data_IF_775594379662
#
_entry.id   IF_775594379662
#
_cell.length_a   1.000
_cell.length_b   1.000
_cell.length_c   1.000
_cell.angle_alpha   90.00
_cell.angle_beta   90.00
_cell.angle_gamma   90.00
#
_symmetry.space_group_name_H-M   'P 1'
#
loop_
_entity.id
_entity.type
_entity.pdbx_description
1 polymer ?
#
# COMPACT_ATOMS: atom_id res chain seq x y z
N UNK A 1 33.01 57.26 -3.94
CA UNK A 1 33.20 55.94 -2.64
C UNK A 1 32.21 56.87 -1.67
N UNK A 2 31.44 55.26 -2.22
CA UNK A 2 30.10 55.31 -1.43
C UNK A 2 30.41 54.48 0.06
N UNK A 3 30.52 54.67 1.22
CA UNK A 3 30.60 53.32 2.54
C UNK A 3 29.30 52.51 2.68
N UNK A 4 28.85 51.80 2.33
CA UNK A 4 27.76 51.14 2.61
C UNK A 4 28.06 50.44 4.34
N UNK A 5 26.74 51.10 5.19
CA UNK A 5 27.07 50.62 6.21
C UNK A 5 25.62 49.94 6.33
N UNK A 6 25.84 48.25 7.27
CA UNK A 6 24.83 47.70 7.25
C UNK A 6 24.17 47.03 8.70
N UNK A 7 23.05 47.69 8.72
CA UNK A 7 22.67 47.29 10.25
C UNK A 7 21.37 46.45 9.70
N UNK A 8 20.77 45.31 9.80
CA UNK A 8 19.73 44.38 9.82
C UNK A 8 18.22 44.69 10.74
N UNK A 9 17.00 45.35 9.98
CA UNK A 9 16.45 45.66 10.91
C UNK A 9 15.48 44.09 10.44
N UNK A 10 15.12 43.76 11.88
CA UNK A 10 14.36 42.89 11.72
C UNK A 10 13.15 43.01 11.67
N UNK A 11 12.30 41.85 10.43
CA UNK A 11 10.81 41.58 10.61
C UNK A 11 10.74 40.64 11.07
N UNK A 12 10.27 40.30 12.08
CA UNK A 12 9.48 38.59 11.82
C UNK A 12 8.63 38.30 11.16
N UNK A 13 9.06 37.24 10.45
CA UNK A 13 7.14 37.12 9.74
C UNK A 13 6.33 36.11 10.81
N UNK A 14 5.16 37.16 11.41
CA UNK A 14 4.24 36.57 11.94
C UNK A 14 3.59 35.80 11.54
N UNK A 15 3.61 34.23 11.36
CA UNK A 15 2.70 33.07 10.97
C UNK A 15 1.39 33.40 11.92
N UNK A 16 0.31 33.43 10.79
CA UNK A 16 -1.27 33.72 11.62
C UNK A 16 -1.33 32.44 12.08
N UNK A 17 -1.63 32.12 13.30
CA UNK A 17 -2.14 31.13 14.75
C UNK A 17 -3.44 30.96 13.78
N UNK A 18 -3.73 29.78 13.51
CA UNK A 18 -5.27 29.80 13.24
C UNK A 18 -6.08 30.07 14.86
N UNK A 19 -7.00 30.19 14.80
CA UNK A 19 -7.76 30.33 16.03
C UNK A 19 -7.93 29.43 16.91
N UNK A 20 -7.94 29.10 18.04
CA UNK A 20 -8.11 28.07 19.06
C UNK A 20 -9.57 27.44 19.05
N UNK A 21 -9.71 26.51 18.22
CA UNK A 21 -11.25 25.83 18.12
C UNK A 21 -11.44 25.34 19.68
N UNK A 22 -12.48 25.36 20.85
CA UNK A 22 -12.82 25.06 21.58
C UNK A 22 -12.94 23.62 21.73
N UNK A 23 -12.80 23.24 22.74
CA UNK A 23 -13.03 21.77 22.66
C UNK A 23 -14.24 21.28 22.51
N UNK A 24 -14.71 20.07 22.11
CA UNK A 24 -16.23 20.13 22.45
C UNK A 24 -16.65 19.25 23.34
N UNK A 25 -17.58 19.30 24.22
CA UNK A 25 -17.67 18.99 25.64
C UNK A 25 -18.50 17.63 25.33
N UNK A 26 -18.13 16.62 25.68
CA UNK A 26 -19.23 15.71 25.53
C UNK A 26 -19.65 15.38 26.99
N UNK A 27 -20.67 15.48 27.06
CA UNK A 27 -21.88 15.21 27.91
C UNK A 27 -21.91 13.97 27.79
N UNK A 28 -22.03 13.38 28.82
CA UNK A 28 -21.87 11.79 29.77
C UNK A 28 -23.21 11.58 29.97
N UNK A 29 -24.20 10.66 28.76
CA UNK A 29 -24.94 10.27 29.67
C UNK A 29 -24.80 8.03 29.00
N UNK A 30 -24.48 7.62 29.84
CA UNK A 30 -24.04 6.61 29.68
C UNK A 30 -25.21 5.64 29.17
N UNK A 31 -25.62 5.21 28.20
CA UNK A 31 -26.34 4.03 27.89
C UNK A 31 -25.21 2.46 27.41
N UNK A 32 -25.40 1.70 28.79
CA UNK A 32 -25.05 0.63 28.05
C UNK A 32 -25.20 -0.90 27.25
N UNK A 33 -24.37 -0.37 26.06
CA UNK A 33 -24.37 -1.63 25.13
C UNK A 33 -23.95 -2.70 25.33
N UNK A 34 -24.57 -3.81 26.07
CA UNK A 34 -24.51 -5.05 26.07
C UNK A 34 -23.43 -5.33 24.23
N UNK A 35 -21.97 -5.85 24.84
CA UNK A 35 -21.58 -6.42 23.52
C UNK A 35 -22.31 -7.96 22.87
N UNK A 36 -23.27 -7.63 22.19
CA UNK A 36 -23.53 -9.30 21.24
C UNK A 36 -22.37 -9.96 20.48
N UNK A 37 -22.52 -11.43 21.59
CA UNK A 37 -21.87 -11.92 20.96
C UNK A 37 -21.59 -12.98 20.01
N UNK A 38 -20.67 -12.49 18.99
CA UNK A 38 -20.74 -13.37 17.90
C UNK A 38 -19.61 -14.91 17.76
N UNK A 39 -20.84 -15.63 18.08
CA UNK A 39 -20.01 -17.26 18.86
C UNK A 39 -20.29 -17.43 17.13
N UNK A 40 -18.63 -17.24 16.23
CA UNK A 40 -18.47 -17.79 15.09
C UNK A 40 -18.51 -19.29 15.10
N UNK A 41 -19.26 -20.68 14.75
CA UNK A 41 -18.80 -21.50 15.19
C UNK A 41 -17.83 -21.85 13.69
N UNK A 42 -16.77 -22.20 14.00
CA UNK A 42 -15.78 -22.85 12.80
C UNK A 42 -16.59 -24.34 12.55
N UNK A 43 -17.15 -24.49 11.15
CA UNK A 43 -17.55 -25.79 10.64
C UNK A 43 -16.32 -26.60 10.14
N UNK A 44 -15.58 -27.54 11.42
CA UNK A 44 -14.77 -28.51 10.63
C UNK A 44 -15.30 -29.59 9.51
N UNK A 45 -15.90 -29.67 8.19
CA UNK A 45 -16.01 -30.30 7.43
C UNK A 45 -15.88 -30.14 6.06
N UNK A 46 -14.48 -29.69 6.04
CA UNK A 46 -14.19 -29.96 4.29
C UNK A 46 -12.40 -30.26 4.82
N UNK A 47 -12.79 -31.37 4.83
CA UNK A 47 -11.50 -32.19 4.80
C UNK A 47 -11.59 -33.77 4.93
N UNK A 48 -12.67 -34.51 3.89
CA UNK A 48 -12.79 -35.71 3.93
C UNK A 48 -13.49 -35.98 2.65
N UNK A 49 -12.99 -35.40 1.60
CA UNK A 49 -13.49 -35.50 -0.09
C UNK A 49 -12.40 -35.32 -0.90
N UNK A 50 -11.48 -35.74 -0.96
CA UNK A 50 -10.48 -36.28 -2.01
C UNK A 50 -9.64 -36.79 -1.60
N UNK A 51 -9.79 -38.39 -1.60
CA UNK A 51 -9.46 -39.90 -1.75
C UNK A 51 -9.41 -40.68 -2.27
N UNK A 52 -9.56 -41.05 -3.41
CA UNK A 52 -10.08 -42.05 -4.49
C UNK A 52 -10.40 -41.88 -5.72
N UNK A 53 -9.10 -41.81 -6.21
CA UNK A 53 -9.21 -42.71 -7.53
C UNK A 53 -7.87 -41.95 -8.55
N UNK A 54 -6.72 -43.18 -7.83
CA UNK A 54 -5.52 -43.67 -8.62
C UNK A 54 -6.01 -45.42 -9.24
N UNK A 55 -6.48 -45.26 -10.35
CA UNK A 55 -6.32 -46.52 -11.28
C UNK A 55 -6.29 -46.37 -12.32
N UNK A 56 -5.51 -46.72 -13.37
CA UNK A 56 -5.74 -47.22 -14.80
C UNK A 56 -5.95 -46.09 -15.90
N UNK A 57 -5.13 -45.07 -16.72
CA UNK A 57 -5.55 -45.96 -17.78
C UNK A 57 -3.89 -45.75 -18.56
N UNK A 58 -2.91 -46.77 -18.43
CA UNK A 58 -1.96 -47.18 -20.03
C UNK A 58 -2.27 -46.70 -21.33
N UNK A 59 -1.85 -45.33 -21.89
CA UNK A 59 -2.06 -45.46 -23.18
C UNK A 59 -0.21 -45.23 -23.58
N UNK A 60 -0.19 -46.08 -24.21
CA UNK A 60 1.30 -45.38 -25.39
C UNK A 60 0.94 -45.68 -26.93
N UNK A 61 1.66 -44.72 -27.35
CA UNK A 61 1.29 -44.05 -28.48
C UNK A 61 1.23 -43.29 -28.71
N UNK A 62 1.81 -42.05 -29.37
CA UNK A 62 2.64 -42.24 -30.59
C UNK A 62 3.79 -40.83 -30.78
N UNK A 63 4.81 -41.30 -31.43
CA UNK A 63 6.06 -40.70 -31.80
C UNK A 63 5.93 -39.85 -33.13
N UNK A 64 5.32 -38.20 -32.71
CA UNK A 64 4.93 -37.71 -33.67
C UNK A 64 5.04 -36.20 -33.09
N UNK A 65 6.09 -35.08 -33.21
CA UNK A 65 6.52 -34.28 -32.61
C UNK A 65 5.01 -33.26 -32.61
N UNK A 66 5.11 -32.44 -31.59
CA UNK A 66 4.42 -30.35 -31.90
C UNK A 66 5.29 -30.20 -30.74
N UNK A 67 6.11 -29.14 -31.24
CA UNK A 67 6.68 -28.27 -30.94
C UNK A 67 6.51 -28.26 -29.38
N UNK A 68 7.09 -27.59 -28.53
CA UNK A 68 6.79 -27.13 -27.02
C UNK A 68 6.60 -25.11 -27.51
N UNK A 69 5.59 -24.75 -27.86
CA UNK A 69 4.88 -23.78 -27.68
C UNK A 69 5.28 -23.44 -26.10
N UNK A 70 6.47 -22.86 -25.63
CA UNK A 70 6.67 -22.22 -24.30
C UNK A 70 5.41 -21.31 -23.82
N UNK A 71 3.96 -21.81 -23.29
CA UNK A 71 2.91 -20.82 -22.99
C UNK A 71 3.45 -20.15 -22.01
N UNK A 72 3.78 -18.82 -22.39
CA UNK A 72 3.45 -17.71 -21.51
C UNK A 72 2.32 -17.51 -20.88
N UNK A 73 1.75 -17.69 -19.97
CA UNK A 73 0.10 -18.04 -19.31
C UNK A 73 -0.37 -16.93 -19.89
N UNK A 74 -0.98 -17.01 -20.76
CA UNK A 74 -1.94 -15.78 -21.40
C UNK A 74 -2.59 -15.46 -19.79
N UNK A 75 -2.38 -14.00 -19.54
CA UNK A 75 -3.38 -13.23 -18.93
C UNK A 75 -4.57 -13.37 -19.36
N UNK A 76 -5.31 -13.85 -18.06
CA UNK A 76 -6.80 -13.50 -18.72
C UNK A 76 -6.91 -11.99 -18.37
N UNK A 77 -7.27 -11.57 -19.81
CA UNK A 77 -7.72 -10.26 -19.47
C UNK A 77 -9.19 -9.30 -18.84
N UNK A 78 -9.63 -10.88 -18.87
CA UNK A 78 -11.52 -10.10 -18.52
C UNK A 78 -11.58 -10.61 -17.14
N UNK A 79 -10.80 -10.91 -16.51
CA UNK A 79 -10.90 -11.45 -15.08
C UNK A 79 -10.77 -10.13 -14.13
N UNK A 80 -11.28 -10.24 -12.61
CA UNK A 80 -10.93 -9.00 -11.84
C UNK A 80 -9.75 -8.77 -11.08
N UNK A 81 -9.33 -7.25 -11.56
CA UNK A 81 -7.68 -6.70 -11.17
C UNK A 81 -7.99 -6.17 -9.96
N UNK A 82 -7.10 -7.14 -8.90
CA UNK A 82 -7.53 -6.77 -7.63
C UNK A 82 -5.71 -7.00 -6.78
N UNK A 83 -5.43 -6.23 -6.28
CA UNK A 83 -4.10 -6.91 -5.28
C UNK A 83 -3.83 -6.58 -4.20
N UNK A 84 -3.22 -7.13 -3.28
CA UNK A 84 -3.04 -6.99 -1.81
C UNK A 84 -1.32 -7.00 -1.16
N UNK A 85 -1.15 -6.69 -0.73
CA UNK A 85 0.93 -6.75 -0.84
C UNK A 85 1.20 -6.48 0.33
N UNK A 86 2.22 -6.85 1.29
CA UNK A 86 2.84 -6.16 1.98
C UNK A 86 4.39 -6.35 2.41
N UNK A 87 5.46 -5.75 3.02
CA UNK A 87 6.46 -5.73 3.59
C UNK A 87 7.11 -6.68 3.92
N UNK A 88 7.74 -8.35 2.96
CA UNK A 88 8.18 -8.95 4.09
C UNK A 88 9.01 -8.61 5.23
N UNK A 89 10.12 -7.77 4.63
CA UNK A 89 10.92 -7.03 5.57
C UNK A 89 10.46 -5.85 6.35
N UNK A 90 11.34 -5.77 8.08
CA UNK A 90 11.26 -5.17 8.96
C UNK A 90 12.16 -4.05 8.56
N UNK A 91 11.74 -2.90 8.68
CA UNK A 91 12.89 -1.72 9.02
C UNK A 91 13.67 -1.20 7.65
N UNK A 92 12.75 -1.11 6.64
CA UNK A 92 13.35 -0.38 5.14
C UNK A 92 13.68 1.14 5.72
N UNK A 93 14.99 1.48 5.23
CA UNK A 93 15.03 2.90 5.34
C UNK A 93 15.11 3.70 4.10
N UNK A 94 14.27 4.00 3.73
CA UNK A 94 13.66 4.89 2.45
C UNK A 94 14.54 5.73 1.85
N UNK A 95 15.62 5.80 1.06
CA UNK A 95 15.87 7.19 0.53
C UNK A 95 15.04 8.13 -0.14
N UNK A 96 15.35 9.42 -0.06
CA UNK A 96 14.28 10.21 -0.89
C UNK A 96 13.77 9.75 -2.55
N UNK A 97 12.66 9.87 -2.35
CA UNK A 97 12.43 9.28 -4.46
C UNK A 97 12.74 8.33 -4.57
N UNK A 98 12.38 6.89 -3.27
CA UNK A 98 12.82 5.73 -3.71
C UNK A 98 11.62 5.20 -3.70
N UNK A 99 11.19 3.86 -4.75
CA UNK A 99 10.25 3.43 -4.87
C UNK A 99 9.91 2.11 -3.38
N UNK A 100 8.72 2.15 -2.76
CA UNK A 100 8.33 1.44 -1.56
C UNK A 100 8.37 0.33 -2.21
N UNK A 101 8.63 -0.98 -2.28
CA UNK A 101 8.39 -2.34 -2.47
C UNK A 101 7.67 -3.16 -1.58
N UNK A 102 6.58 -3.54 -1.95
CA UNK A 102 5.34 -4.67 -0.46
C UNK A 102 6.25 -5.62 -1.85
N UNK A 103 6.74 -6.52 -1.03
CA UNK A 103 7.41 -7.83 -1.80
C UNK A 103 6.53 -8.80 -1.34
N UNK A 104 5.61 -9.31 -0.37
CA UNK A 104 4.97 -10.23 0.20
C UNK A 104 3.72 -10.05 -0.67
N UNK A 105 3.15 -10.65 -1.93
CA UNK A 105 1.69 -11.10 -2.53
C UNK A 105 1.08 -11.89 -1.41
N UNK A 106 -0.42 -11.41 -1.35
CA UNK A 106 -1.42 -11.95 -0.49
C UNK A 106 -2.13 -12.03 -1.71
N UNK A 107 -2.92 -11.46 -2.64
CA UNK A 107 -3.47 -11.76 -3.54
C UNK A 107 -2.97 -10.79 -4.71
N UNK A 108 -3.09 -11.06 -6.07
CA UNK A 108 -2.69 -10.57 -7.36
C UNK A 108 -3.68 -10.68 -9.21
N UNK A 109 -4.73 -10.90 -8.51
CA UNK A 109 -5.85 -11.63 -9.58
C UNK A 109 -5.49 -10.04 -10.69
N UNK A 110 -5.55 -10.78 -11.81
CA UNK A 110 -5.06 -10.04 -13.37
C UNK A 110 -3.58 -10.16 -13.56
N UNK A 111 -2.83 -10.19 -12.20
CA UNK A 111 -1.61 -9.83 -12.09
C UNK A 111 -0.35 -8.79 -12.66
N UNK A 112 -1.55 -7.90 -12.61
CA UNK A 112 -0.95 -6.39 -12.43
C UNK A 112 0.19 -5.63 -11.50
N UNK A 113 0.11 -6.41 -10.60
CA UNK A 113 1.43 -5.95 -9.74
C UNK A 113 2.56 -6.52 -9.91
N UNK A 114 3.55 -6.03 -10.01
CA UNK A 114 5.05 -6.51 -10.24
C UNK A 114 5.90 -6.67 -8.40
N UNK A 115 5.49 -7.51 -7.73
CA UNK A 115 5.92 -7.12 -6.22
C UNK A 115 7.71 -7.14 -6.32
N UNK A 116 8.34 -7.41 -7.21
CA UNK A 116 9.85 -7.09 -7.27
C UNK A 116 10.42 -5.26 -7.39
N UNK A 117 8.91 -4.56 -8.26
CA UNK A 117 9.67 -3.50 -8.15
C UNK A 117 8.57 -2.64 -7.88
N UNK A 118 7.54 -3.40 -6.88
CA UNK A 118 6.53 -2.34 -6.28
C UNK A 118 5.56 -2.12 -7.15
N UNK A 119 5.42 -1.91 -8.18
CA UNK A 119 4.58 -1.38 -9.61
C UNK A 119 3.70 -2.17 -9.74
N UNK A 120 2.06 -1.24 -10.13
CA UNK A 120 1.34 -2.13 -10.82
C UNK A 120 1.15 -1.15 -11.64
N UNK A 121 0.67 -2.04 -12.84
CA UNK A 121 0.34 -1.81 -14.44
C UNK A 121 -1.00 -2.17 -14.54
N UNK A 122 -2.08 -1.37 -15.07
CA UNK A 122 -2.77 -1.62 -15.43
C UNK A 122 -3.33 -2.67 -16.59
N UNK A 123 -4.12 -3.65 -17.04
CA UNK A 123 -4.47 -4.05 -18.43
C UNK A 123 -5.30 -3.52 -18.96
N UNK A 124 -6.52 -2.93 -18.32
CA UNK A 124 -7.47 -2.36 -18.62
C UNK A 124 -7.63 -0.92 -18.72
N UNK A 125 -8.15 -0.05 -18.93
CA UNK A 125 -9.04 1.30 -18.91
C UNK A 125 -9.51 1.27 -17.39
N UNK A 126 -9.81 2.65 -16.54
CA UNK A 126 -11.11 2.56 -15.79
C UNK A 126 -10.65 3.24 -14.73
N UNK A 127 -11.12 3.32 -13.55
CA UNK A 127 -11.32 3.86 -12.28
C UNK A 127 -11.14 2.68 -11.85
N UNK A 128 -9.48 3.29 -10.45
CA UNK A 128 -8.82 2.05 -10.02
C UNK A 128 -9.39 2.87 -8.48
N UNK A 129 -9.01 2.16 -7.19
CA UNK A 129 -9.31 2.68 -5.73
C UNK A 129 -7.39 1.95 -5.60
N UNK A 130 -6.98 2.69 -4.42
CA UNK A 130 -5.52 2.34 -4.10
C UNK A 130 -5.36 2.94 -2.55
N UNK A 131 -4.92 1.68 -1.97
CA UNK A 131 -4.69 1.65 -0.24
C UNK A 131 -3.45 1.60 -0.07
N UNK A 132 -2.80 2.78 0.52
CA UNK A 132 -1.41 2.51 1.27
C UNK A 132 -1.28 2.63 2.55
N UNK A 133 -0.58 1.93 3.27
CA UNK A 133 -0.48 2.29 4.78
C UNK A 133 1.52 1.53 5.00
N UNK A 134 1.90 2.79 6.01
CA UNK A 134 3.10 2.62 6.19
C UNK A 134 3.21 2.71 7.95
N UNK A 135 3.81 1.96 8.22
CA UNK A 135 4.15 2.38 9.89
C UNK A 135 5.43 2.63 9.79
N UNK A 136 5.30 3.81 10.52
CA UNK A 136 6.55 4.65 10.36
C UNK A 136 7.06 4.19 12.25
N UNK A 137 8.84 4.24 12.43
CA UNK A 137 9.33 4.40 13.70
C UNK A 137 9.05 4.95 14.84
N UNK A 138 9.22 4.47 16.06
CA UNK A 138 9.20 5.85 17.04
C UNK A 138 10.22 7.22 16.64
N UNK A 139 10.02 8.36 16.80
CA UNK A 139 10.57 9.68 16.65
C UNK A 139 10.74 10.15 15.38
N UNK A 140 10.66 8.99 14.32
CA UNK A 140 10.10 9.40 12.90
C UNK A 140 9.47 9.55 12.18
N UNK A 141 9.94 10.03 10.94
CA UNK A 141 8.80 10.76 10.25
C UNK A 141 9.09 10.35 8.84
N UNK A 142 8.24 10.31 7.83
CA UNK A 142 8.10 9.60 6.38
C UNK A 142 6.67 10.20 5.82
N UNK A 143 8.00 10.61 5.06
CA UNK A 143 6.28 11.44 3.94
C UNK A 143 6.48 10.51 2.55
N UNK A 144 5.30 9.55 2.06
CA UNK A 144 5.00 8.82 0.80
C UNK A 144 3.69 9.29 0.22
N UNK A 145 4.49 9.04 -1.05
CA UNK A 145 3.35 9.43 -2.42
C UNK A 145 2.85 8.25 -3.01
N UNK A 146 1.20 8.53 -2.95
CA UNK A 146 1.03 7.43 -4.35
C UNK A 146 1.31 8.03 -5.39
N UNK A 147 1.46 7.92 -6.78
CA UNK A 147 2.60 8.08 -8.12
C UNK A 147 1.58 7.77 -8.99
N UNK A 148 1.40 8.27 -10.02
CA UNK A 148 0.93 8.17 -11.35
C UNK A 148 1.85 8.31 -12.44
N UNK A 149 2.21 7.60 -13.48
CA UNK A 149 3.61 7.90 -14.33
C UNK A 149 4.35 9.38 -13.69
N UNK A 150 4.97 9.05 -12.70
CA UNK A 150 6.48 9.98 -12.31
C UNK A 150 5.31 11.01 -11.58
N UNK A 151 3.88 11.04 -11.17
CA UNK A 151 3.53 12.47 -11.03
C UNK A 151 2.86 12.23 -9.58
N UNK A 152 2.75 12.49 -8.75
CA UNK A 152 2.00 12.44 -7.35
C UNK A 152 0.61 12.89 -7.03
N UNK A 153 -0.44 11.14 -7.13
CA UNK A 153 -1.75 11.95 -7.11
C UNK A 153 -2.44 11.80 -5.52
N UNK A 154 -1.56 11.29 -4.36
CA UNK A 154 -1.67 11.40 -3.03
C UNK A 154 -0.39 11.35 -2.38
N UNK A 155 -0.84 12.31 -1.07
CA UNK A 155 0.36 11.93 -0.49
C UNK A 155 0.23 11.61 1.51
N UNK A 156 0.74 11.14 2.09
CA UNK A 156 0.68 10.99 3.30
C UNK A 156 1.93 11.08 4.10
N UNK A 157 2.00 12.09 5.61
CA UNK A 157 3.00 12.29 6.24
C UNK A 157 2.67 11.23 7.74
N UNK A 158 3.47 9.91 7.85
CA UNK A 158 3.54 9.28 8.87
C UNK A 158 4.47 9.67 9.86
N UNK A 159 3.98 10.36 11.03
CA UNK A 159 4.86 10.90 12.38
C UNK A 159 4.61 10.34 13.46
N UNK A 160 6.12 9.44 13.57
CA UNK A 160 6.52 8.90 15.59
C UNK A 160 7.37 10.14 16.34
N UNK A 161 7.08 11.06 15.99
CA UNK A 161 7.58 12.62 17.02
C UNK A 161 7.01 12.39 18.13
N UNK A 162 7.52 12.45 19.17
CA UNK A 162 7.14 12.21 20.52
C UNK A 162 6.24 11.14 21.22
N UNK A 163 6.07 9.98 20.12
CA UNK A 163 5.36 8.61 20.42
C UNK A 163 6.46 7.92 21.11
N UNK A 164 5.84 6.77 22.08
CA UNK A 164 6.85 5.75 22.37
C UNK A 164 6.78 4.29 21.48
N UNK A 165 5.77 4.76 21.31
CA UNK A 165 5.68 3.80 20.26
C UNK A 165 5.06 3.69 18.60
N UNK A 166 5.53 2.95 17.74
CA UNK A 166 5.24 3.05 16.00
C UNK A 166 3.86 3.69 16.17
N UNK A 167 3.95 4.84 15.19
CA UNK A 167 2.65 5.34 14.66
C UNK A 167 2.07 5.10 12.81
N UNK A 168 1.01 4.85 12.55
CA UNK A 168 1.10 4.39 11.12
C UNK A 168 -0.24 5.41 10.43
N UNK A 169 0.05 5.86 8.86
CA UNK A 169 -0.89 6.26 8.20
C UNK A 169 -1.44 5.60 6.90
N UNK A 170 -2.36 5.71 6.58
CA UNK A 170 -2.83 4.92 5.59
C UNK A 170 -3.79 5.89 5.05
N UNK A 171 -3.08 5.98 3.48
CA UNK A 171 -4.02 6.96 2.24
C UNK A 171 -4.78 5.97 0.72
N UNK A 172 -6.15 6.95 0.79
CA UNK A 172 -6.39 6.37 -0.51
C UNK A 172 -6.82 7.25 -1.51
N UNK A 173 -6.89 6.64 -2.44
CA UNK A 173 -7.37 7.54 -4.01
C UNK A 173 -7.91 6.42 -4.83
N UNK A 174 -9.06 7.33 -5.42
CA UNK A 174 -9.61 6.89 -6.52
C UNK A 174 -8.80 7.83 -8.11
N UNK A 175 -8.30 6.71 -8.80
CA UNK A 175 -7.96 7.36 -10.25
C UNK A 175 -8.53 6.54 -11.49
N UNK A 176 -8.47 7.32 -12.48
CA UNK A 176 -8.60 6.70 -13.83
C UNK A 176 -7.44 6.44 -14.57
N UNK A 177 -7.05 5.31 -15.28
CA UNK A 177 -5.90 4.95 -15.18
C UNK A 177 -6.29 3.99 -17.00
N UNK A 178 -5.20 4.57 -17.91
CA UNK A 178 -5.11 4.06 -19.17
C UNK A 178 -3.76 2.42 -18.91
N UNK A 179 -4.03 1.84 -19.77
CA UNK A 179 -3.43 0.61 -20.27
C UNK A 179 -1.78 0.47 -20.69
N UNK A 180 -1.86 2.02 -20.41
CA UNK A 180 0.14 2.76 -20.17
C UNK A 180 0.79 3.54 -19.19
N UNK A 181 -0.53 3.60 -18.35
CA UNK A 181 0.25 4.04 -16.88
C UNK A 181 0.85 3.03 -15.69
N UNK A 182 1.39 3.47 -15.04
CA UNK A 182 2.14 2.99 -13.84
C UNK A 182 1.90 3.04 -12.86
N UNK A 183 1.62 3.11 -11.63
CA UNK A 183 1.12 3.28 -10.08
C UNK A 183 2.02 2.76 -9.23
N UNK A 184 2.53 3.34 -7.84
CA UNK A 184 3.47 3.15 -7.14
C UNK A 184 3.57 3.87 -6.20
N UNK A 185 3.66 3.52 -4.72
CA UNK A 185 4.35 4.46 -3.68
C UNK A 185 5.55 4.57 -3.65
N UNK A 186 6.08 5.79 -3.57
CA UNK A 186 7.47 6.23 -3.04
C UNK A 186 7.78 7.10 -1.77
N UNK A 187 8.98 7.09 -1.07
CA UNK A 187 9.24 8.47 -0.14
C UNK A 187 9.06 9.71 -1.17
N UNK A 188 9.10 10.55 -0.31
CA UNK A 188 8.92 12.63 -1.19
C UNK A 188 10.01 12.14 -1.55
N UNK A 189 10.45 12.92 -2.81
CA UNK A 189 11.39 13.63 -3.40
C UNK A 189 12.53 14.25 -2.61
N UNK A 190 12.06 15.29 -2.00
CA UNK A 190 12.91 16.27 -1.24
C UNK A 190 12.48 16.33 0.48
N UNK A 191 11.92 15.81 0.84
CA UNK A 191 11.27 15.72 2.01
C UNK A 191 12.51 15.41 2.89
N UNK A 192 13.25 15.96 4.15
CA UNK A 192 13.69 15.57 5.39
C UNK A 192 13.33 14.42 5.90
N UNK A 193 13.68 13.04 5.27
CA UNK A 193 13.06 11.58 6.33
C UNK A 193 13.82 11.26 7.44
N UNK A 194 13.05 11.08 8.58
CA UNK A 194 13.85 10.32 9.48
C UNK A 194 13.39 9.02 9.74
N UNK A 195 14.20 7.78 9.99
CA UNK A 195 13.26 6.42 10.44
C UNK A 195 12.99 5.81 9.62
N UNK A 196 12.39 4.53 9.75
CA UNK A 196 12.37 3.06 8.94
C UNK A 196 10.90 3.03 8.86
N UNK A 197 10.66 2.52 7.96
CA UNK A 197 9.23 1.67 7.27
C UNK A 197 9.54 0.53 8.11
N UNK A 198 8.12 0.20 9.17
CA UNK A 198 8.25 -0.82 10.15
C UNK A 198 7.35 -2.03 9.42
N UNK A 199 7.31 -3.14 9.62
CA UNK A 199 6.30 -4.37 9.04
C UNK A 199 6.82 -5.32 9.83
N UNK A 200 5.58 -5.94 10.51
CA UNK A 200 5.75 -7.45 11.59
C UNK A 200 4.83 -8.13 10.81
N UNK A 201 4.17 -9.41 11.51
CA UNK A 201 2.93 -10.09 11.07
C UNK A 201 2.19 -9.23 12.42
N UNK A 202 1.91 -8.99 13.11
CA UNK A 202 1.18 -7.98 14.18
C UNK A 202 1.36 -6.65 13.46
N UNK A 203 1.53 -6.09 12.50
CA UNK A 203 1.20 -5.07 12.17
C UNK A 203 2.03 -4.88 10.70
N UNK A 204 1.25 -4.55 9.16
CA UNK A 204 1.60 -4.94 7.51
C UNK A 204 1.68 -3.56 7.63
N UNK A 205 3.31 -3.10 7.27
CA UNK A 205 3.08 -1.73 6.02
C UNK A 205 2.51 -2.49 4.44
N UNK A 206 1.61 -1.92 3.61
CA UNK A 206 0.75 -2.76 2.66
C UNK A 206 0.16 -1.53 1.78
N UNK A 207 -0.11 -2.64 0.73
CA UNK A 207 -0.42 -1.50 -0.23
C UNK A 207 -0.90 -2.09 -1.09
N UNK A 208 -2.64 -2.01 -1.19
CA UNK A 208 -3.50 -2.45 -2.20
C UNK A 208 -4.33 -1.81 -3.66
N UNK A 209 -4.85 -2.79 -4.40
CA UNK A 209 -5.84 -2.03 -5.35
C UNK A 209 -6.59 -2.62 -6.34
N UNK A 210 -7.81 -2.01 -6.57
CA UNK A 210 -8.60 -3.13 -6.80
C UNK A 210 -8.98 -2.01 -8.18
N UNK A 211 -9.81 -2.65 -9.34
CA UNK A 211 -10.85 -2.04 -10.46
C UNK A 211 -12.27 -2.01 -10.14
N UNK A 212 -12.46 -0.49 -10.30
CA UNK A 212 -14.30 -0.41 -9.90
C UNK A 212 -14.62 -0.51 -11.02
N UNK A 213 -14.90 0.32 -12.26
CA UNK A 213 -15.01 0.77 -13.37
C UNK A 213 -13.87 0.03 -15.18
#
# INVERSE_FOLDING_TARGET
MSSCDCTPKGKGRQYVVADSVKPYTSNGEGSQIKPSSFHGQMNESLSQHIAQNLEGHLIKRSLFGQIESNTKVKRDITGPVAFYSYMSRTDMHPKPNQTIVFDHVVSNSGGNFDHKTGIFFPSQEGVYVFSWTVYCSNGGYLVTELVVNNKPIGAMLCSGQGADNLRHTTGVAAVALGRRDSVYVRSHPTAVLNGVIWSAPTYLSSFTGFQIS
#
